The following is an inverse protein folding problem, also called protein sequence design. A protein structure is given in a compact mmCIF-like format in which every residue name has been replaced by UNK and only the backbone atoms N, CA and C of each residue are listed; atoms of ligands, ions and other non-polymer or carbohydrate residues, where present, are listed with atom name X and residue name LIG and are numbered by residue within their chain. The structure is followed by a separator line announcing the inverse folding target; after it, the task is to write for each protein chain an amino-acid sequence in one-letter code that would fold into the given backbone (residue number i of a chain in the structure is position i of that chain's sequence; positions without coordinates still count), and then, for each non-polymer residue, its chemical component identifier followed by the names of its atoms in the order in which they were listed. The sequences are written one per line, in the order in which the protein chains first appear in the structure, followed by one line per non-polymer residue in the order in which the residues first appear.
data_IF_815541958178
#
_entry.id   IF_815541958178
#
_cell.length_a   1.000
_cell.length_b   1.000
_cell.length_c   1.000
_cell.angle_alpha   90.00
_cell.angle_beta   90.00
_cell.angle_gamma   90.00
#
_symmetry.space_group_name_H-M   'P 1'
#
loop_
_entity.id
_entity.type
_entity.pdbx_description
1 polymer ?
#
# COMPACT_ATOMS: atom_id res chain seq x y z
N UNK A 1 0.15 -3.97 26.54
CA UNK A 1 0.34 -5.55 26.52
C UNK A 1 0.85 -5.86 25.54
N UNK A 2 2.28 -6.15 25.25
CA UNK A 2 2.79 -6.58 23.77
C UNK A 2 2.05 -8.37 23.62
N UNK A 3 1.13 -8.01 22.77
CA UNK A 3 0.89 -10.18 22.89
C UNK A 3 1.76 -10.35 21.10
N UNK A 4 2.73 -10.55 21.86
CA UNK A 4 4.07 -11.65 20.97
C UNK A 4 3.35 -12.57 20.61
N UNK A 5 3.29 -13.13 19.12
CA UNK A 5 2.39 -14.39 18.52
C UNK A 5 3.72 -15.31 18.22
N UNK A 6 4.30 -15.17 18.95
CA UNK A 6 5.03 -16.46 18.79
C UNK A 6 4.88 -18.02 19.46
N UNK A 7 3.88 -18.27 18.35
CA UNK A 7 3.44 -19.68 17.95
C UNK A 7 2.28 -19.98 16.85
N UNK A 8 2.72 -20.58 15.94
CA UNK A 8 1.66 -21.05 15.56
C UNK A 8 0.32 -20.56 15.36
N UNK A 9 0.34 -19.00 15.04
CA UNK A 9 -0.91 -18.16 15.04
C UNK A 9 -1.69 -18.81 13.65
N UNK A 10 -2.40 -19.29 13.58
CA UNK A 10 -3.37 -19.47 12.16
C UNK A 10 -4.37 -17.98 12.57
N UNK A 11 -3.81 -17.49 11.65
CA UNK A 11 -4.10 -16.23 11.37
C UNK A 11 -5.68 -16.55 10.95
N UNK A 12 -6.77 -16.10 10.99
CA UNK A 12 -8.23 -16.51 10.76
C UNK A 12 -8.39 -14.87 9.89
N UNK A 13 -10.00 -15.18 8.82
CA UNK A 13 -10.48 -13.35 8.54
C UNK A 13 -10.53 -12.84 10.09
N UNK A 14 -10.13 -11.61 10.26
CA UNK A 14 -10.65 -10.73 11.12
C UNK A 14 -10.16 -10.82 12.53
N UNK A 15 -9.35 -11.51 12.51
CA UNK A 15 -8.15 -12.37 13.60
C UNK A 15 -8.00 -11.01 14.79
N UNK A 16 -7.57 -10.10 14.45
CA UNK A 16 -7.73 -8.97 15.38
C UNK A 16 -8.07 -7.52 15.08
N UNK A 17 -9.50 -7.78 14.37
CA UNK A 17 -10.44 -6.74 13.81
C UNK A 17 -10.33 -5.90 15.18
N UNK A 18 -10.85 -4.29 14.93
CA UNK A 18 -11.16 -3.86 16.23
C UNK A 18 -9.98 -3.56 17.32
N UNK A 19 -8.73 -4.36 17.37
CA UNK A 19 -7.98 -5.15 18.34
C UNK A 19 -7.55 -3.03 18.65
N UNK A 20 -7.93 -2.33 18.88
CA UNK A 20 -7.27 -0.87 19.22
C UNK A 20 -6.75 -0.65 20.55
N UNK A 21 -6.47 -1.50 21.01
CA UNK A 21 -4.93 -1.25 22.50
C UNK A 21 -3.49 -2.34 21.77
N UNK A 22 -4.01 -3.02 20.38
CA UNK A 22 -2.99 -3.47 20.17
C UNK A 22 -2.27 -2.51 19.32
N UNK A 23 -0.29 -2.35 20.19
CA UNK A 23 0.86 -1.33 19.09
C UNK A 23 1.73 -1.81 18.36
N UNK A 24 1.58 -3.08 18.79
CA UNK A 24 2.90 -3.81 17.60
C UNK A 24 2.46 -5.32 17.78
N UNK A 25 3.00 -5.25 16.61
CA UNK A 25 2.49 -6.96 16.15
C UNK A 25 3.69 -7.84 15.01
N UNK A 26 4.71 -8.98 16.39
CA UNK A 26 5.33 -9.28 15.30
C UNK A 26 4.72 -10.82 14.77
N UNK A 27 5.23 -10.94 13.72
CA UNK A 27 4.29 -12.41 12.76
C UNK A 27 5.58 -13.13 12.66
N UNK A 28 5.30 -14.48 13.07
CA UNK A 28 6.36 -15.43 12.88
C UNK A 28 6.54 -16.23 11.19
N UNK A 29 7.60 -16.67 11.05
CA UNK A 29 8.15 -17.00 9.59
C UNK A 29 6.60 -18.32 9.64
N UNK A 30 6.33 -18.65 8.43
CA UNK A 30 5.51 -19.79 8.45
C UNK A 30 4.12 -19.18 8.12
N UNK A 31 3.69 -18.27 8.16
CA UNK A 31 2.36 -17.24 7.75
C UNK A 31 2.55 -16.85 6.11
N UNK A 32 1.83 -17.54 5.44
CA UNK A 32 1.77 -17.79 3.85
C UNK A 32 0.87 -16.38 3.40
N UNK A 33 -0.21 -16.40 4.27
CA UNK A 33 -1.68 -15.09 3.80
C UNK A 33 -2.27 -14.33 5.22
N UNK A 34 -2.06 -13.42 4.94
CA UNK A 34 -2.79 -12.11 5.99
C UNK A 34 -4.41 -12.03 5.50
N UNK A 35 -4.97 -12.82 6.08
CA UNK A 35 -6.00 -12.92 5.89
C UNK A 35 -7.14 -11.59 5.42
N UNK A 36 -7.73 -11.79 5.21
CA UNK A 36 -9.11 -10.40 5.00
C UNK A 36 -9.17 -9.69 6.48
N UNK A 37 -9.48 -8.86 6.56
CA UNK A 37 -9.89 -7.68 7.84
C UNK A 37 -8.94 -8.17 8.77
N UNK A 38 -7.66 -8.88 9.13
CA UNK A 38 -6.80 -9.68 10.14
C UNK A 38 -6.33 -8.15 11.07
N UNK A 39 -6.31 -7.15 10.63
CA UNK A 39 -5.88 -6.03 11.21
C UNK A 39 -6.71 -4.88 11.14
N UNK A 40 -7.95 -5.03 10.60
CA UNK A 40 -9.09 -3.80 10.14
C UNK A 40 -8.94 -3.20 11.54
N UNK A 41 -9.42 -2.06 11.20
CA UNK A 41 -9.29 -0.97 12.53
C UNK A 41 -8.60 -1.11 13.82
N UNK A 42 -7.15 -1.71 13.72
CA UNK A 42 -6.39 -1.53 14.82
C UNK A 42 -5.83 -0.38 14.24
N UNK A 43 -6.72 0.99 15.43
CA UNK A 43 -6.31 2.00 15.70
C UNK A 43 -4.73 2.53 16.57
N UNK A 44 -4.68 2.02 16.75
CA UNK A 44 -3.40 1.69 17.84
C UNK A 44 -2.03 1.55 17.62
N UNK A 45 -2.47 0.29 16.45
CA UNK A 45 -0.68 -0.32 15.78
C UNK A 45 -0.11 0.65 14.96
N UNK A 46 1.25 0.55 15.43
CA UNK A 46 2.04 1.49 14.97
C UNK A 46 2.80 1.08 14.94
N UNK A 47 3.32 -0.51 14.47
CA UNK A 47 4.24 -1.05 13.82
C UNK A 47 3.74 -2.93 13.62
N UNK A 48 4.16 -2.92 12.46
CA UNK A 48 3.92 -4.29 12.49
C UNK A 48 5.26 -4.69 11.52
N UNK A 49 5.62 -5.98 11.32
CA UNK A 49 6.80 -6.62 10.88
C UNK A 49 6.78 -7.87 9.85
N UNK A 50 5.91 -7.70 8.68
CA UNK A 50 5.54 -9.02 7.59
C UNK A 50 6.76 -9.59 7.38
N UNK A 51 6.73 -10.78 7.38
CA UNK A 51 7.80 -11.94 7.40
C UNK A 51 7.61 -11.96 6.03
N UNK A 52 8.98 -12.26 5.38
CA UNK A 52 9.37 -13.15 4.42
C UNK A 52 8.32 -14.17 3.85
N UNK A 53 7.82 -15.14 4.60
CA UNK A 53 6.95 -15.79 4.41
C UNK A 53 5.58 -16.24 3.67
N UNK A 54 5.30 -14.40 3.43
CA UNK A 54 4.20 -13.80 3.37
C UNK A 54 3.67 -13.62 1.81
N UNK A 55 3.43 -14.29 1.19
CA UNK A 55 2.90 -14.22 -0.58
C UNK A 55 1.65 -13.82 -0.45
N UNK A 56 0.45 -13.20 0.38
CA UNK A 56 -0.40 -12.55 0.08
C UNK A 56 -0.95 -11.76 1.51
N UNK A 57 -1.73 -10.48 0.74
CA UNK A 57 -2.19 -9.65 2.08
C UNK A 57 -3.86 -9.61 1.73
N UNK A 58 -4.68 -9.67 1.98
CA UNK A 58 -5.89 -9.84 1.64
C UNK A 58 -6.73 -8.37 2.11
N UNK A 59 -8.18 -8.68 1.50
CA UNK A 59 -9.11 -7.34 1.49
C UNK A 59 -9.05 -6.93 2.61
N UNK A 60 -9.20 -5.65 2.67
CA UNK A 60 -9.29 -4.42 4.02
C UNK A 60 -8.15 -4.87 5.15
N UNK A 61 -7.14 -5.47 4.93
CA UNK A 61 -6.37 -6.40 5.96
C UNK A 61 -5.92 -4.98 7.41
N UNK A 62 -5.67 -3.94 6.65
CA UNK A 62 -4.93 -3.22 7.26
C UNK A 62 -5.77 -1.90 7.59
N UNK A 63 -6.90 -1.76 6.72
CA UNK A 63 -7.93 -0.96 6.77
C UNK A 63 -7.98 -0.24 8.00
N UNK A 64 -7.62 1.64 8.22
CA UNK A 64 -7.74 2.15 9.07
C UNK A 64 -7.04 1.83 10.41
N UNK A 65 -6.03 0.85 10.01
CA UNK A 65 -4.38 1.09 10.77
C UNK A 65 -4.03 2.64 10.93
N UNK A 66 -4.51 3.66 11.52
CA UNK A 66 -4.22 4.82 11.34
C UNK A 66 -3.03 5.39 11.86
N UNK A 67 -2.65 4.53 12.96
CA UNK A 67 -0.87 5.01 13.71
C UNK A 67 -0.13 4.38 12.90
N UNK A 68 -0.18 3.46 12.02
CA UNK A 68 1.11 2.51 11.69
C UNK A 68 1.92 3.99 10.83
N UNK A 69 2.78 3.64 10.55
CA UNK A 69 3.66 4.46 10.40
C UNK A 69 4.98 4.65 9.09
N UNK A 70 5.05 2.92 9.40
CA UNK A 70 5.95 2.38 8.06
C UNK A 70 5.73 1.08 7.90
N UNK A 71 5.93 0.69 6.50
CA UNK A 71 5.56 -0.49 6.55
C UNK A 71 6.34 -0.96 5.21
N UNK A 72 7.34 -2.35 5.35
CA UNK A 72 7.99 -3.08 4.61
C UNK A 72 7.00 -4.13 3.74
N UNK A 73 6.67 -3.96 2.26
CA UNK A 73 6.05 -5.64 2.10
C UNK A 73 7.46 -6.22 1.94
N UNK A 74 7.59 -7.31 2.02
CA UNK A 74 8.78 -8.36 1.17
C UNK A 74 8.17 -8.61 0.00
N UNK A 75 9.11 -8.93 -0.82
CA UNK A 75 9.41 -9.31 -2.28
C UNK A 75 8.83 -10.75 -2.35
N UNK A 76 8.13 -11.25 -1.16
CA UNK A 76 7.97 -12.53 -1.72
C UNK A 76 6.33 -12.67 -1.61
N UNK A 77 5.64 -11.03 -1.13
CA UNK A 77 4.40 -10.61 -1.40
C UNK A 77 4.13 -10.30 -3.19
N UNK A 78 3.11 -11.47 -3.67
CA UNK A 78 2.66 -11.19 -4.77
C UNK A 78 1.47 -10.49 -4.98
N UNK A 79 0.38 -11.34 -3.88
CA UNK A 79 -0.82 -10.12 -4.55
C UNK A 79 -1.02 -9.40 -2.70
N UNK A 80 -1.53 -8.28 -3.44
CA UNK A 80 -2.56 -7.38 -2.02
C UNK A 80 -3.53 -6.76 -2.81
N UNK A 81 -4.81 -7.17 -2.15
CA UNK A 81 -6.00 -7.16 -2.40
C UNK A 81 -6.44 -5.69 -2.23
N UNK A 82 -7.87 -5.70 -2.73
CA UNK A 82 -8.53 -4.17 -2.40
C UNK A 82 -8.53 -3.69 -1.00
N UNK A 83 -8.69 -2.42 -1.08
CA UNK A 83 -8.30 -1.61 0.50
C UNK A 83 -7.48 -2.11 1.47
N UNK A 84 -6.72 -2.75 1.23
CA UNK A 84 -5.85 -3.53 2.00
C UNK A 84 -5.11 -2.37 3.01
N UNK A 85 -5.06 -1.19 2.68
CA UNK A 85 -4.23 -0.62 3.97
C UNK A 85 -5.10 1.00 3.32
N UNK A 86 -6.16 0.50 3.13
CA UNK A 86 -7.03 2.05 3.26
C UNK A 86 -7.26 2.65 4.47
N UNK A 87 -7.40 4.13 4.65
CA UNK A 87 -7.46 4.61 5.86
C UNK A 87 -6.13 4.61 6.37
N UNK A 88 -5.27 3.93 5.94
CA UNK A 88 -3.57 4.05 7.35
C UNK A 88 -3.45 5.71 7.06
N UNK A 89 -4.41 6.36 7.97
CA UNK A 89 -3.87 8.14 7.63
C UNK A 89 -2.23 8.01 8.41
N UNK A 90 -1.76 7.41 9.39
CA UNK A 90 -0.37 7.60 9.82
C UNK A 90 0.65 7.02 8.91
N UNK A 91 0.31 6.50 7.73
CA UNK A 91 1.22 5.77 7.15
C UNK A 91 1.93 6.52 6.60
N UNK A 92 3.80 7.05 6.47
CA UNK A 92 4.60 7.98 5.58
C UNK A 92 5.20 7.13 4.79
N UNK A 93 5.38 6.32 5.49
CA UNK A 93 7.00 5.56 4.02
C UNK A 93 6.22 4.14 3.93
N UNK A 94 6.23 3.60 2.73
CA UNK A 94 5.68 2.37 2.41
C UNK A 94 6.96 1.62 1.28
N UNK A 95 7.60 0.78 1.14
CA UNK A 95 8.13 0.01 0.16
C UNK A 95 7.19 -1.15 0.35
N UNK A 96 6.87 -0.91 -1.31
CA UNK A 96 5.71 -2.61 -2.25
C UNK A 96 6.45 -3.22 -2.50
N UNK A 97 6.29 -4.16 -2.46
CA UNK A 97 7.19 -5.84 -3.02
C UNK A 97 7.45 -5.36 -4.58
N UNK A 98 8.44 -5.62 -4.76
CA UNK A 98 8.95 -5.76 -6.49
C UNK A 98 8.35 -7.16 -7.62
N UNK A 99 7.49 -7.75 -7.23
CA UNK A 99 6.62 -9.01 -7.38
C UNK A 99 4.97 -8.46 -7.60
N UNK A 100 4.72 -7.56 -7.56
CA UNK A 100 3.21 -7.22 -7.32
C UNK A 100 3.00 -6.74 -9.00
N UNK A 101 2.31 -7.47 -9.63
CA UNK A 101 1.39 -7.12 -10.78
C UNK A 101 0.78 -5.89 -10.85
N UNK A 102 -0.10 -5.37 -9.87
CA UNK A 102 -1.45 -4.63 -9.86
C UNK A 102 -1.17 -3.77 -8.64
N UNK A 103 -1.38 -2.80 -8.66
CA UNK A 103 -2.04 -1.35 -7.44
C UNK A 103 -3.23 -1.72 -7.65
N UNK A 104 -4.05 -2.82 -6.45
CA UNK A 104 -5.65 -2.86 -6.70
C UNK A 104 -6.35 -1.74 -6.02
N UNK A 105 -7.67 -1.46 -6.28
CA UNK A 105 -8.65 -0.80 -5.95
C UNK A 105 -8.61 -0.49 -4.55
N UNK A 106 -8.50 0.91 -4.32
CA UNK A 106 -8.63 1.69 -3.21
C UNK A 106 -7.07 1.34 -1.52
N UNK A 107 -6.15 0.77 -2.33
CA UNK A 107 -4.82 -0.15 -1.47
C UNK A 107 -4.72 0.75 -0.61
N UNK A 108 -4.50 1.69 -0.99
CA UNK A 108 -4.15 3.14 -0.22
C UNK A 108 -4.75 4.51 -0.48
N UNK A 109 -6.28 3.78 -0.45
CA UNK A 109 -7.12 5.68 0.04
C UNK A 109 -6.92 5.46 0.99
N UNK A 110 -6.73 7.58 1.36
CA UNK A 110 -7.11 7.20 2.45
C UNK A 110 -6.07 7.63 3.49
N UNK A 111 -4.59 7.32 2.47
CA UNK A 111 -3.15 7.54 3.10
C UNK A 111 -2.88 8.78 3.11
N UNK A 112 -3.57 9.56 4.24
CA UNK A 112 -3.23 10.53 4.04
C UNK A 112 -1.79 11.38 5.00
N UNK A 113 -1.26 10.55 5.67
CA UNK A 113 0.38 10.50 5.76
C UNK A 113 0.99 10.39 4.72
N UNK A 114 0.87 9.90 3.43
CA UNK A 114 2.12 9.13 2.63
C UNK A 114 2.46 10.50 1.74
N UNK A 115 3.78 10.50 1.58
CA UNK A 115 4.33 11.76 1.39
C UNK A 115 4.91 11.27 -0.19
N UNK A 116 5.22 10.04 -0.48
CA UNK A 116 6.14 9.28 -1.50
C UNK A 116 6.06 8.28 -1.67
N UNK A 117 5.81 7.37 -2.43
CA UNK A 117 5.81 6.39 -2.98
C UNK A 117 6.58 5.85 -4.59
N UNK A 118 7.47 5.07 -4.72
CA UNK A 118 8.00 4.20 -5.63
C UNK A 118 6.91 2.76 -5.97
N UNK A 119 6.49 3.32 -7.42
CA UNK A 119 5.88 2.18 -7.92
C UNK A 119 6.72 0.71 -9.03
N UNK A 120 7.30 -0.10 -8.43
CA UNK A 120 8.45 -1.15 -9.43
C UNK A 120 7.90 -1.32 -10.63
N UNK A 121 8.70 -1.72 -11.51
CA UNK A 121 8.94 -2.22 -12.86
C UNK A 121 8.17 -3.56 -12.69
N UNK A 122 7.58 -4.42 -11.91
CA UNK A 122 7.13 -5.17 -11.46
C UNK A 122 4.66 -4.29 -12.64
N UNK A 123 4.55 -3.88 -11.69
CA UNK A 123 3.33 -3.49 -11.64
C UNK A 123 2.87 -3.07 -12.96
N UNK A 124 1.78 -3.70 -13.41
CA UNK A 124 1.25 -3.09 -14.79
C UNK A 124 0.01 -2.49 -14.83
N UNK A 125 -0.74 -2.35 -13.34
CA UNK A 125 -2.24 -1.70 -13.31
C UNK A 125 -2.04 -1.12 -12.12
N UNK A 126 -2.66 -0.14 -12.05
CA UNK A 126 -2.86 0.81 -11.11
C UNK A 126 -4.83 1.27 -11.17
N UNK A 127 -5.43 0.55 -10.23
CA UNK A 127 -6.81 0.21 -10.52
C UNK A 127 -7.37 1.93 -9.55
N UNK A 128 -8.61 1.55 -9.76
CA UNK A 128 -9.39 2.78 -9.39
C UNK A 128 -9.06 3.10 -8.07
N UNK A 129 -9.19 4.15 -7.53
CA UNK A 129 -9.38 4.97 -6.32
C UNK A 129 -7.64 4.86 -5.31
N UNK A 130 -6.57 3.80 -5.98
CA UNK A 130 -5.47 3.15 -5.62
C UNK A 130 -5.09 4.53 -4.43
N UNK A 131 -4.69 5.48 -4.35
CA UNK A 131 -4.46 6.29 -3.95
C UNK A 131 -5.18 7.70 -3.05
N UNK A 132 -6.77 7.06 -3.47
CA UNK A 132 -7.43 8.43 -3.76
C UNK A 132 -7.71 8.98 -2.14
N UNK A 133 -7.69 10.47 -2.14
CA UNK A 133 -7.52 11.25 -1.02
C UNK A 133 -5.94 11.44 -0.23
N UNK A 134 -4.92 10.40 -0.99
CA UNK A 134 -3.51 11.04 -0.33
C UNK A 134 -2.91 12.68 -0.43
N UNK A 135 -3.74 12.65 0.58
CA UNK A 135 -3.73 14.37 0.74
C UNK A 135 -2.28 14.90 0.78
N UNK A 136 -1.52 14.67 1.46
CA UNK A 136 0.11 14.68 1.49
C UNK A 136 0.70 14.02 0.58
N UNK A 137 0.58 13.27 -0.54
CA UNK A 137 1.56 12.71 -1.35
C UNK A 137 1.78 13.91 -2.79
N UNK A 138 2.75 13.94 -2.46
CA UNK A 138 3.86 15.42 -3.13
C UNK A 138 4.69 14.51 -4.85
N UNK A 139 4.79 12.80 -4.21
CA UNK A 139 5.73 12.58 -5.10
C UNK A 139 5.37 11.58 -5.44
N UNK A 140 5.12 10.93 -6.82
CA UNK A 140 5.21 9.31 -6.97
C UNK A 140 6.03 9.15 -8.48
N UNK A 141 6.90 7.84 -8.10
CA UNK A 141 7.74 7.34 -8.85
C UNK A 141 6.63 5.97 -9.83
N UNK A 142 6.94 6.17 -11.14
CA UNK A 142 5.73 5.36 -12.20
C UNK A 142 6.76 4.69 -13.24
N UNK A 143 7.40 3.58 -12.62
CA UNK A 143 8.52 3.43 -13.83
C UNK A 143 7.90 2.37 -14.79
N UNK A 144 8.80 2.01 -15.62
CA UNK A 144 8.39 1.99 -17.59
C UNK A 144 7.20 0.64 -17.58
N UNK A 145 6.65 -0.25 -16.98
CA UNK A 145 6.23 -1.21 -16.87
C UNK A 145 4.63 -1.02 -17.16
N UNK A 146 4.29 -0.01 -16.44
CA UNK A 146 2.43 0.49 -16.28
C UNK A 146 2.16 1.05 -17.42
N UNK A 147 0.98 -0.07 -17.68
CA UNK A 147 0.01 0.13 -18.98
C UNK A 147 -1.31 0.62 -18.88
N UNK A 148 -1.91 0.62 -17.35
CA UNK A 148 -2.89 1.13 -16.96
C UNK A 148 -3.10 1.78 -15.71
N UNK A 149 -3.91 3.09 -16.02
CA UNK A 149 -3.66 3.87 -14.61
C UNK A 149 -5.47 4.28 -14.89
N UNK A 150 -6.12 4.20 -13.30
CA UNK A 150 -7.28 4.41 -13.34
C UNK A 150 -7.44 5.93 -13.35
N UNK A 151 -8.84 6.52 -13.64
CA UNK A 151 -8.72 8.00 -14.31
C UNK A 151 -9.28 8.70 -12.68
N UNK A 152 -9.14 7.95 -11.56
CA UNK A 152 -9.79 8.36 -10.04
C UNK A 152 -8.65 7.73 -9.54
N UNK A 153 -7.53 7.21 -10.07
CA UNK A 153 -6.33 6.30 -8.83
C UNK A 153 -5.78 7.57 -8.16
N UNK A 154 -5.79 9.01 -8.62
CA UNK A 154 -5.03 10.35 -7.44
C UNK A 154 -5.99 11.08 -7.14
N UNK A 155 -7.58 10.64 -7.56
CA UNK A 155 -8.60 12.02 -6.73
C UNK A 155 -8.16 12.17 -5.40
N UNK A 156 -7.83 13.18 -5.30
CA UNK A 156 -7.56 14.16 -4.33
C UNK A 156 -6.08 14.23 -3.79
N UNK A 157 -5.41 13.77 -4.33
CA UNK A 157 -3.93 14.43 -4.62
C UNK A 157 -3.53 15.33 -5.09
N UNK A 158 -4.15 16.54 -4.65
CA UNK A 158 -3.92 17.84 -5.44
C UNK A 158 -2.59 18.50 -5.52
N UNK A 159 -1.25 18.10 -4.79
CA UNK A 159 -0.14 18.10 -4.49
C UNK A 159 0.79 17.26 -5.17
N UNK A 160 0.03 16.47 -6.44
CA UNK A 160 0.82 15.24 -6.94
C UNK A 160 2.08 15.81 -7.87
N UNK A 161 3.19 15.18 -7.92
CA UNK A 161 4.11 14.81 -9.08
C UNK A 161 4.17 14.17 -9.27
N UNK A 162 4.36 13.43 -10.49
CA UNK A 162 4.44 12.21 -11.38
C UNK A 162 6.18 11.96 -11.59
N UNK A 163 6.93 11.13 -11.07
CA UNK A 163 7.87 11.09 -11.56
C UNK A 163 7.93 9.81 -12.71
N UNK A 164 8.53 9.73 -13.76
CA UNK A 164 8.19 8.89 -15.11
C UNK A 164 9.33 9.07 -16.21
N UNK A 165 9.38 7.81 -16.91
CA UNK A 165 10.33 7.78 -17.93
C UNK A 165 9.73 8.37 -18.93
N UNK A 166 10.36 8.92 -20.14
CA UNK A 166 10.11 9.23 -21.38
C UNK A 166 9.55 8.60 -22.31
N UNK A 167 8.14 8.88 -22.81
CA UNK A 167 7.29 7.52 -24.09
C UNK A 167 6.72 6.55 -23.11
N UNK A 168 6.47 6.86 -21.88
CA UNK A 168 5.18 5.60 -20.56
C UNK A 168 3.94 6.03 -20.78
N UNK A 169 3.14 5.22 -20.25
CA UNK A 169 1.82 5.59 -20.29
C UNK A 169 1.57 6.54 -18.48
N UNK A 170 2.82 6.48 -18.23
CA UNK A 170 2.77 7.31 -17.04
C UNK A 170 2.64 8.34 -17.42
N UNK A 171 3.90 9.08 -18.64
CA UNK A 171 3.80 10.59 -18.75
C UNK A 171 2.49 10.48 -19.59
N UNK A 172 2.23 9.68 -20.25
CA UNK A 172 0.59 10.33 -21.38
C UNK A 172 -0.22 10.38 -20.27
N UNK A 173 -0.59 10.00 -19.03
CA UNK A 173 -1.39 9.94 -18.34
C UNK A 173 -1.43 11.22 -17.43
N UNK A 174 -0.22 11.54 -17.06
CA UNK A 174 0.05 12.74 -16.36
C UNK A 174 -0.06 14.02 -17.41
N UNK A 175 0.22 13.87 -18.74
CA UNK A 175 -0.07 15.29 -19.68
C UNK A 175 -1.58 14.83 -19.60
N UNK A 176 -2.47 14.05 -19.85
CA UNK A 176 -4.19 13.79 -19.79
C UNK A 176 -5.04 14.41 -18.59
N UNK A 177 -4.42 14.07 -17.86
CA UNK A 177 -4.96 14.80 -16.30
C UNK A 177 -4.64 16.19 -16.09
N UNK A 178 -3.45 16.52 -16.58
CA UNK A 178 -3.10 17.96 -15.89
C UNK A 178 -2.18 17.76 -14.77
N UNK A 179 -1.62 16.65 -14.32
CA UNK A 179 -0.52 16.52 -13.18
C UNK A 179 0.69 16.91 -13.68
N UNK A 180 1.08 17.45 -12.53
CA UNK A 180 2.88 17.68 -12.90
C UNK A 180 3.45 16.41 -13.15
N UNK A 181 4.41 16.26 -13.87
CA UNK A 181 5.48 15.33 -13.97
C UNK A 181 6.70 15.79 -14.34
N UNK A 182 7.69 15.05 -14.01
CA UNK A 182 9.41 15.07 -14.23
C UNK A 182 9.66 13.84 -14.77
N UNK A 183 10.51 14.22 -15.97
CA UNK A 183 11.20 12.97 -16.54
C UNK A 183 12.02 12.14 -15.90
N UNK A 184 12.40 11.18 -15.03
CA UNK A 184 13.72 10.79 -14.97
C UNK A 184 14.91 10.42 -16.05
N UNK A 185 15.92 11.36 -15.90
CA UNK A 185 17.08 10.66 -16.72
C UNK A 185 18.11 9.63 -16.27
N UNK A 186 18.48 9.23 -16.96
CA UNK A 186 19.74 7.74 -16.84
C UNK A 186 21.10 8.83 -15.82
#
# INVERSE_FOLDING_TARGET
MVEILSANVYLSRGAFDMCNNLKQVILTEGIENLYANTFLSCTALEEIKIPSSVISIGWACFTGCTNLSDLIIPDSVKEISDDAFHGCRGLKNIVISNNLEEIRSGVFAECEGLTSILIPESVIFIRSEAFKNCTSLKSISILSSVQEISYDAFEGCDNLTIHCYKDTYAEQYAIDRGIPYIIITE
#
